data_IF_580758392656
#
_entry.id   IF_580758392656
#
_cell.length_a   1.000
_cell.length_b   1.000
_cell.length_c   1.000
_cell.angle_alpha   90.00
_cell.angle_beta   90.00
_cell.angle_gamma   90.00
#
_symmetry.space_group_name_H-M   'P 1'
#
loop_
_entity.id
_entity.type
_entity.pdbx_description
1 polymer ?
#
# COMPACT_ATOMS: atom_id res chain seq x y z
N UNK A 1 10.80 -10.12 8.32
CA UNK A 1 11.03 -11.80 7.31
C UNK A 1 10.05 -12.59 7.51
N UNK A 2 8.91 -12.16 7.22
CA UNK A 2 7.64 -13.32 7.39
C UNK A 2 7.84 -14.54 6.86
N UNK A 3 6.97 -14.98 7.55
CA UNK A 3 7.56 -17.10 7.13
C UNK A 3 6.31 -17.14 7.48
N UNK A 4 5.26 -18.39 6.55
CA UNK A 4 4.32 -18.76 6.14
C UNK A 4 4.47 -20.74 6.51
N UNK A 5 3.17 -20.91 7.21
CA UNK A 5 3.02 -22.38 7.15
C UNK A 5 2.26 -22.65 5.65
N UNK A 6 2.81 -24.39 5.46
CA UNK A 6 1.45 -24.97 4.65
C UNK A 6 -0.11 -24.32 4.22
N UNK A 7 -0.30 -24.42 5.58
CA UNK A 7 -1.81 -24.30 5.91
C UNK A 7 -1.89 -22.41 5.39
N UNK A 8 -1.28 -21.84 5.97
CA UNK A 8 -1.56 -20.54 5.43
C UNK A 8 -1.15 -20.06 3.94
N UNK A 9 -0.14 -21.32 3.49
CA UNK A 9 -0.25 -20.59 1.86
C UNK A 9 -1.62 -21.00 1.08
N UNK A 10 -1.52 -22.48 1.80
CA UNK A 10 -2.86 -23.03 1.22
C UNK A 10 -3.97 -21.54 0.98
N UNK A 11 -4.73 -21.31 2.36
CA UNK A 11 -5.36 -20.62 2.28
C UNK A 11 -5.15 -19.31 1.27
N UNK A 12 -4.41 -18.88 0.90
CA UNK A 12 -3.79 -17.27 -0.04
C UNK A 12 -3.95 -18.03 -1.39
N UNK A 13 -3.38 -19.38 -1.89
CA UNK A 13 -3.71 -19.82 -2.86
C UNK A 13 -5.27 -20.49 -2.83
N UNK A 14 -5.85 -20.44 -2.05
CA UNK A 14 -6.91 -21.34 -2.64
C UNK A 14 -6.66 -22.52 -2.97
N UNK A 15 -5.97 -23.33 -2.24
CA UNK A 15 -5.82 -25.19 -2.66
C UNK A 15 -5.76 -25.74 -0.92
N UNK A 16 -5.79 -27.02 -1.25
CA UNK A 16 -5.85 -27.60 0.07
C UNK A 16 -4.53 -27.78 0.39
N UNK A 17 -4.19 -27.86 1.78
CA UNK A 17 -2.97 -27.93 2.58
C UNK A 17 -1.94 -28.89 1.88
N UNK A 18 -1.99 -30.15 2.00
CA UNK A 18 -1.87 -31.37 0.72
C UNK A 18 -1.17 -30.70 -0.59
N UNK A 19 -1.99 -30.00 -1.08
CA UNK A 19 -1.29 -29.78 -2.48
C UNK A 19 0.22 -28.69 -1.94
N UNK A 20 -0.01 -27.55 -1.34
CA UNK A 20 1.15 -26.89 -0.51
C UNK A 20 2.62 -27.87 -0.51
N UNK A 21 2.52 -29.09 0.43
CA UNK A 21 3.18 -29.98 0.84
C UNK A 21 3.42 -30.58 -0.22
N UNK A 22 3.03 -31.23 -1.17
CA UNK A 22 3.20 -31.42 -1.88
C UNK A 22 4.52 -30.21 -3.38
N UNK A 23 3.77 -29.36 -2.96
CA UNK A 23 4.90 -28.30 -4.04
C UNK A 23 6.50 -27.99 -3.48
N UNK A 24 6.45 -28.44 -1.32
CA UNK A 24 7.23 -28.08 -1.05
C UNK A 24 8.10 -29.11 -0.96
N UNK A 25 7.82 -30.69 -0.97
CA UNK A 25 8.26 -31.35 -1.10
C UNK A 25 8.96 -32.51 -2.22
N UNK A 26 8.55 -31.86 -3.16
CA UNK A 26 9.10 -32.02 -4.25
C UNK A 26 10.03 -30.50 -4.94
N UNK A 27 10.32 -29.73 -4.03
CA UNK A 27 11.30 -28.89 -4.57
C UNK A 27 10.69 -27.65 -5.27
N UNK A 28 9.66 -27.93 -5.90
CA UNK A 28 9.23 -26.59 -6.67
C UNK A 28 8.69 -25.56 -5.45
N UNK A 29 8.12 -25.50 -4.22
CA UNK A 29 8.31 -24.02 -3.75
C UNK A 29 9.22 -24.43 -2.40
N UNK A 30 10.38 -23.49 -2.38
CA UNK A 30 11.55 -23.20 -1.60
C UNK A 30 10.80 -22.98 -0.44
N UNK A 31 11.89 -23.18 0.82
CA UNK A 31 11.52 -22.82 2.49
C UNK A 31 12.94 -23.93 2.73
N UNK A 32 12.58 -24.14 4.21
CA UNK A 32 12.87 -25.14 4.76
C UNK A 32 12.62 -25.78 5.95
N UNK A 33 12.17 -26.86 6.96
CA UNK A 33 11.67 -27.14 7.90
C UNK A 33 12.38 -27.30 9.16
N UNK A 34 11.78 -27.08 10.33
CA UNK A 34 12.32 -27.13 11.63
C UNK A 34 13.17 -27.90 12.59
N UNK A 35 14.03 -27.89 12.66
CA UNK A 35 14.63 -29.18 13.23
C UNK A 35 14.17 -29.41 14.07
N UNK A 36 13.47 -30.95 14.56
CA UNK A 36 13.14 -31.70 15.48
C UNK A 36 11.54 -31.82 15.31
N UNK A 37 11.11 -31.22 14.16
CA UNK A 37 9.64 -31.31 13.65
C UNK A 37 9.52 -31.11 12.04
N UNK A 38 8.76 -31.67 11.45
CA UNK A 38 7.92 -32.24 10.05
C UNK A 38 7.51 -31.09 9.73
N UNK A 39 7.76 -29.69 10.18
CA UNK A 39 6.92 -28.18 9.89
C UNK A 39 7.30 -28.01 8.55
N UNK A 40 6.97 -27.63 8.07
CA UNK A 40 7.53 -26.90 6.81
C UNK A 40 7.36 -25.07 7.22
N UNK A 41 8.29 -24.77 6.65
CA UNK A 41 8.63 -23.02 6.70
C UNK A 41 8.39 -22.69 5.19
N UNK A 42 7.78 -21.44 5.11
CA UNK A 42 7.60 -21.09 3.44
C UNK A 42 8.11 -19.25 3.79
N UNK A 43 9.24 -19.33 3.63
CA UNK A 43 9.77 -17.38 3.60
C UNK A 43 8.56 -16.75 2.27
N UNK A 44 8.06 -15.56 2.78
CA UNK A 44 7.74 -14.85 1.83
C UNK A 44 8.48 -14.69 0.70
N UNK A 45 9.56 -14.04 0.39
CA UNK A 45 10.17 -14.15 -0.58
C UNK A 45 10.20 -15.14 -1.73
N UNK A 46 10.11 -16.49 -1.44
CA UNK A 46 10.21 -18.05 -1.90
C UNK A 46 8.57 -18.04 -2.83
N UNK A 47 7.81 -17.52 -1.92
CA UNK A 47 5.83 -17.83 -2.59
C UNK A 47 5.95 -16.69 -2.82
N UNK A 48 6.67 -15.78 -2.96
CA UNK A 48 5.98 -14.74 -4.29
C UNK A 48 6.69 -15.18 -5.34
N UNK A 49 7.77 -15.33 -5.16
CA UNK A 49 8.57 -15.78 -6.83
C UNK A 49 7.83 -17.42 -6.85
N UNK A 50 7.35 -18.32 -6.11
CA UNK A 50 6.16 -19.33 -6.74
C UNK A 50 5.72 -18.99 -7.81
N UNK A 51 4.97 -18.07 -6.73
CA UNK A 51 3.47 -17.92 -7.37
C UNK A 51 3.68 -16.93 -9.04
N UNK A 52 4.53 -15.80 -8.98
CA UNK A 52 4.76 -15.46 -9.97
C UNK A 52 5.07 -16.32 -11.22
N UNK A 53 5.97 -16.70 -11.04
CA UNK A 53 6.74 -17.91 -11.64
C UNK A 53 5.54 -18.77 -12.56
N UNK A 54 4.58 -19.39 -12.11
CA UNK A 54 3.48 -20.18 -11.94
C UNK A 54 2.62 -19.76 -12.43
N UNK A 55 2.45 -18.01 -12.78
CA UNK A 55 0.77 -17.51 -13.37
C UNK A 55 -0.03 -17.66 -12.33
N UNK A 56 0.40 -18.11 -10.93
CA UNK A 56 -0.69 -18.07 -10.45
C UNK A 56 -1.61 -16.76 -8.82
N UNK A 57 -2.58 -16.00 -9.02
CA UNK A 57 -3.29 -15.32 -8.23
C UNK A 57 -2.23 -15.06 -7.03
N UNK A 58 -1.74 -13.96 -6.39
CA UNK A 58 -1.15 -13.69 -4.95
C UNK A 58 -2.41 -13.40 -3.94
N UNK A 59 -3.20 -13.53 -4.25
CA UNK A 59 -4.06 -13.63 -3.28
C UNK A 59 -4.32 -12.25 -2.35
N UNK A 60 -4.17 -12.38 -1.27
CA UNK A 60 -3.93 -11.94 0.29
C UNK A 60 -2.53 -11.18 0.26
N UNK A 61 -2.08 -12.04 -0.27
CA UNK A 61 -0.47 -11.73 -0.01
C UNK A 61 0.09 -10.45 -1.36
N UNK A 62 -0.62 -10.14 -2.12
CA UNK A 62 -0.99 -9.25 -2.93
C UNK A 62 -1.34 -7.69 -2.61
N UNK A 63 -2.16 -7.51 -1.45
CA UNK A 63 -2.46 -6.85 -0.76
C UNK A 63 -1.48 -6.70 0.90
N UNK A 64 -0.81 -7.52 1.12
CA UNK A 64 0.71 -6.79 2.06
C UNK A 64 1.84 -6.57 1.28
N UNK A 65 2.08 -6.90 0.05
CA UNK A 65 2.93 -6.64 -1.00
C UNK A 65 3.23 -5.11 -1.75
N UNK A 66 2.01 -4.98 -1.88
CA UNK A 66 1.65 -3.53 -2.56
C UNK A 66 1.17 -2.44 -1.57
N UNK A 67 2.28 -1.42 -2.01
CA UNK A 67 2.14 0.03 -1.04
C UNK A 67 0.58 0.45 -2.06
N UNK A 68 -0.75 0.68 -0.86
CA UNK A 68 -1.87 0.62 -1.21
C UNK A 68 -2.28 2.72 -1.38
N UNK A 69 -2.30 3.23 -2.18
CA UNK A 69 -2.54 4.41 -2.09
C UNK A 69 -3.62 5.21 -3.10
N UNK A 70 -4.08 5.80 -2.09
CA UNK A 70 -5.40 6.78 -2.43
C UNK A 70 -5.29 8.05 -2.94
N UNK A 71 -5.33 8.73 -3.96
CA UNK A 71 -5.15 9.79 -4.10
C UNK A 71 -6.50 10.23 -4.16
N UNK A 72 -6.32 11.57 -3.60
CA UNK A 72 -8.05 12.59 -3.06
C UNK A 72 -7.25 14.03 -4.17
N UNK A 73 -7.64 14.57 -5.14
CA UNK A 73 -8.30 15.63 -6.39
C UNK A 73 -8.66 15.08 -7.44
N UNK A 74 -8.93 16.63 -7.83
CA UNK A 74 -9.64 16.69 -9.20
C UNK A 74 -8.75 17.04 -10.64
N UNK A 75 -7.57 17.55 -10.43
CA UNK A 75 -6.85 17.40 -11.60
C UNK A 75 -6.12 16.43 -12.28
N UNK A 76 -6.45 16.24 -13.02
CA UNK A 76 -6.52 15.04 -14.05
C UNK A 76 -5.06 14.40 -14.79
N UNK A 77 -4.36 16.01 -14.67
CA UNK A 77 -2.85 15.64 -15.18
C UNK A 77 -1.74 14.84 -13.78
N UNK A 78 -2.46 15.98 -12.58
CA UNK A 78 -1.51 15.59 -11.63
C UNK A 78 -1.35 14.00 -11.27
N UNK A 79 -3.38 13.42 -11.27
CA UNK A 79 -3.33 12.23 -10.92
C UNK A 79 -2.88 11.27 -12.15
N UNK A 80 -2.66 11.13 -13.44
CA UNK A 80 -1.94 10.74 -14.17
C UNK A 80 -0.71 10.78 -14.31
N UNK A 81 0.00 11.65 -13.81
CA UNK A 81 1.52 11.82 -13.61
C UNK A 81 1.88 11.39 -12.35
N UNK A 82 1.09 11.01 -11.06
CA UNK A 82 1.14 10.11 -10.03
C UNK A 82 0.66 8.60 -10.40
N UNK A 83 0.03 8.72 -10.76
CA UNK A 83 -0.25 7.14 -11.71
C UNK A 83 1.04 6.78 -12.52
N UNK A 84 1.79 7.25 -13.21
CA UNK A 84 3.02 6.86 -14.17
C UNK A 84 4.17 6.32 -13.05
N UNK A 85 3.92 7.09 -12.20
CA UNK A 85 5.26 7.32 -11.21
C UNK A 85 5.03 6.11 -9.83
N UNK A 86 3.74 5.53 -9.27
CA UNK A 86 3.45 4.78 -8.95
C UNK A 86 2.71 3.43 -9.91
N UNK A 87 3.66 2.68 -10.32
CA UNK A 87 2.88 2.14 -11.27
C UNK A 87 2.73 0.56 -10.49
N UNK A 88 1.84 -0.59 -10.99
CA UNK A 88 2.24 -2.07 -10.25
C UNK A 88 3.54 -2.97 -10.06
N UNK A 89 4.25 -2.67 -11.28
CA UNK A 89 5.99 -3.11 -11.39
C UNK A 89 6.45 -2.59 -10.68
N UNK A 90 6.24 -1.28 -9.76
CA UNK A 90 6.97 -0.76 -8.60
C UNK A 90 6.05 -1.44 -7.29
N UNK A 91 5.50 -2.35 -7.34
CA UNK A 91 4.62 -2.94 -5.91
C UNK A 91 3.94 -1.21 -5.12
N UNK A 92 3.20 -0.87 -5.92
CA UNK A 92 1.83 0.44 -6.10
C UNK A 92 0.74 -0.42 -7.17
N UNK A 93 -0.31 0.18 -5.53
CA UNK A 93 -1.89 -0.08 -6.38
C UNK A 93 -2.36 1.52 -6.01
N UNK A 94 -3.04 1.92 -7.07
CA UNK A 94 -3.56 3.50 -6.61
C UNK A 94 -5.04 3.22 -6.95
N UNK A 95 -5.51 4.22 -5.78
CA UNK A 95 -7.16 4.42 -5.93
C UNK A 95 -7.46 6.12 -5.89
N UNK A 96 -8.03 6.30 -6.66
CA UNK A 96 -8.67 8.05 -6.71
C UNK A 96 -9.81 8.09 -6.40
N UNK A 97 -10.24 10.06 -5.34
CA UNK A 97 -11.40 9.59 -5.35
C UNK A 97 -11.19 11.36 -5.51
N UNK A 98 -12.55 12.23 -5.99
CA UNK A 98 -12.32 13.44 -6.40
C UNK A 98 -13.36 14.20 -5.25
N UNK A 99 -13.55 13.72 -4.08
CA UNK A 99 -14.25 14.28 -2.91
C UNK A 99 -14.02 13.79 -1.81
N UNK A 100 -14.31 14.38 -0.79
CA UNK A 100 -13.89 14.07 0.96
C UNK A 100 -15.16 12.74 1.13
N UNK A 101 -16.34 12.13 0.30
CA UNK A 101 -17.16 11.89 0.40
C UNK A 101 -16.65 10.45 -0.25
N UNK A 102 -16.40 10.46 -1.42
CA UNK A 102 -15.62 9.39 -1.90
C UNK A 102 -14.15 8.94 -1.35
N UNK A 103 -13.60 9.76 -0.93
CA UNK A 103 -12.24 9.89 -0.17
C UNK A 103 -12.41 8.58 1.08
N UNK A 104 -13.72 8.66 1.76
CA UNK A 104 -14.62 7.64 2.93
C UNK A 104 -14.40 6.56 2.16
N UNK A 105 -15.26 6.44 1.19
CA UNK A 105 -15.77 4.99 0.86
C UNK A 105 -14.79 4.71 -0.06
N UNK A 106 -13.61 5.03 -0.50
CA UNK A 106 -12.42 4.09 -1.29
C UNK A 106 -11.58 3.99 0.07
N UNK A 107 -11.35 4.88 1.21
CA UNK A 107 -10.44 4.66 1.96
C UNK A 107 -11.21 3.21 2.73
N UNK A 108 -12.64 2.98 3.06
CA UNK A 108 -12.93 2.23 3.99
C UNK A 108 -13.20 0.61 3.35
N UNK A 109 -13.12 0.88 1.42
CA UNK A 109 -13.24 -0.63 0.51
C UNK A 109 -11.68 -0.63 0.38
N UNK A 110 -10.55 0.28 0.25
CA UNK A 110 -9.42 0.05 -0.33
C UNK A 110 -8.21 -0.26 0.86
N UNK A 111 -8.37 0.26 2.13
CA UNK A 111 -7.99 0.02 3.29
C UNK A 111 -6.38 0.42 2.91
N UNK A 112 -5.83 2.11 2.33
CA UNK A 112 -4.83 2.57 1.87
C UNK A 112 -3.55 2.93 3.19
N UNK A 113 -2.49 2.46 2.31
CA UNK A 113 -1.23 2.41 3.73
C UNK A 113 -0.92 4.08 3.62
N UNK A 114 -1.33 4.53 1.97
CA UNK A 114 -0.88 6.46 2.35
C UNK A 114 -2.23 6.86 1.54
N UNK A 115 -2.67 8.02 1.96
CA UNK A 115 -3.72 8.81 1.14
C UNK A 115 -2.90 10.48 1.34
N UNK A 116 -2.53 10.44 0.07
CA UNK A 116 -2.36 11.97 -1.18
C UNK A 116 -3.17 12.76 -1.20
N UNK A 117 -3.54 14.04 -0.55
CA UNK A 117 -4.50 14.91 -0.23
C UNK A 117 -3.92 16.32 -1.06
N UNK A 118 -4.67 16.37 -2.37
CA UNK A 118 -4.40 17.67 -3.21
C UNK A 118 -5.21 18.96 -2.11
N UNK A 119 -4.92 20.12 -1.97
CA UNK A 119 -5.31 21.10 -0.98
C UNK A 119 -5.35 21.83 -2.10
N UNK A 120 -5.66 22.02 -3.46
CA UNK A 120 -5.98 22.55 -4.76
C UNK A 120 -7.11 22.09 -5.18
N UNK A 121 -7.74 21.37 -4.25
CA UNK A 121 -9.56 20.88 -4.40
C UNK A 121 -10.30 22.22 -3.48
N UNK A 122 -9.41 22.71 -2.30
CA UNK A 122 -10.18 23.31 -1.04
C UNK A 122 -9.26 23.35 0.21
N UNK A 123 -8.91 24.19 0.95
CA UNK A 123 -8.20 24.27 2.09
C UNK A 123 -8.95 23.68 2.90
N UNK A 124 -10.09 24.41 2.99
CA UNK A 124 -11.10 23.85 4.36
C UNK A 124 -11.72 22.09 4.14
N UNK A 125 -12.01 21.75 2.82
CA UNK A 125 -12.32 20.59 2.48
C UNK A 125 -10.99 19.42 2.59
N UNK A 126 -10.01 19.48 2.00
CA UNK A 126 -8.66 18.84 2.22
C UNK A 126 -8.84 18.78 3.63
N UNK A 127 -8.78 20.00 4.43
CA UNK A 127 -8.58 19.19 5.62
C UNK A 127 -8.82 18.97 7.45
N UNK A 128 -10.81 18.85 6.31
CA UNK A 128 -11.81 18.10 6.71
C UNK A 128 -11.73 16.38 6.67
N UNK A 129 -11.28 16.49 5.42
CA UNK A 129 -10.96 15.04 4.48
C UNK A 129 -9.53 14.36 5.68
N UNK A 130 -8.70 14.65 6.18
CA UNK A 130 -7.56 14.19 6.66
C UNK A 130 -7.77 14.11 8.23
N UNK A 131 -8.76 15.27 8.59
CA UNK A 131 -9.71 14.78 10.21
C UNK A 131 -10.22 13.96 10.64
N UNK A 132 -11.01 14.20 9.49
CA UNK A 132 -11.89 12.70 9.62
C UNK A 132 -11.52 11.27 9.55
N UNK A 133 -10.34 11.50 8.71
CA UNK A 133 -9.68 9.82 8.22
C UNK A 133 -8.93 10.01 9.63
N UNK A 134 -8.25 10.62 10.34
CA UNK A 134 -7.66 10.47 11.66
C UNK A 134 -8.08 10.39 12.58
N UNK A 135 -9.52 10.85 12.83
CA UNK A 135 -10.86 10.32 14.09
C UNK A 135 -11.55 8.72 13.85
N UNK A 136 -11.06 8.14 12.80
CA UNK A 136 -10.87 6.79 12.93
C UNK A 136 -9.84 5.99 13.09
N UNK A 137 -10.16 5.23 13.90
CA UNK A 137 -8.98 4.14 14.43
C UNK A 137 -8.20 3.31 13.61
N UNK A 138 -9.10 3.05 12.08
CA UNK A 138 -8.57 2.30 11.15
C UNK A 138 -7.63 2.87 10.43
N UNK A 139 -7.91 4.08 10.59
CA UNK A 139 -6.77 4.85 9.64
C UNK A 139 -5.67 5.56 10.35
N UNK A 140 -5.88 5.23 11.49
CA UNK A 140 -5.12 5.81 13.10
C UNK A 140 -3.55 5.69 12.23
N UNK A 141 -2.88 5.14 11.95
CA UNK A 141 -1.22 4.40 11.28
C UNK A 141 -1.35 4.92 9.86
N UNK A 142 -2.48 5.46 9.09
CA UNK A 142 -2.38 5.53 7.11
C UNK A 142 -1.49 6.72 7.34
N UNK A 143 -0.75 6.45 5.98
CA UNK A 143 0.57 7.89 6.01
C UNK A 143 -0.54 9.20 5.73
N UNK A 144 -0.48 10.40 5.91
CA UNK A 144 -0.92 11.55 5.20
C UNK A 144 -0.28 12.07 4.68
N UNK A 145 -0.58 12.22 3.24
CA UNK A 145 0.08 13.55 2.69
C UNK A 145 -0.74 14.47 2.13
N UNK A 146 -0.12 15.90 2.24
CA UNK A 146 -0.39 16.70 2.01
C UNK A 146 0.16 17.57 0.32
N UNK A 147 -0.28 17.86 -0.64
CA UNK A 147 -0.20 18.71 -1.65
C UNK A 147 -0.35 19.92 -1.76
N UNK A 148 0.47 20.69 -1.09
CA UNK A 148 -0.10 22.22 -1.23
C UNK A 148 0.38 23.42 -2.36
N UNK A 149 -0.52 23.83 -2.55
CA UNK A 149 -0.88 25.00 -3.86
C UNK A 149 0.31 25.89 -3.48
N UNK A 150 0.93 26.45 -5.07
CA UNK A 150 1.81 27.53 -4.75
C UNK A 150 1.05 28.88 -4.74
N UNK A 151 0.52 29.02 -3.92
CA UNK A 151 -0.71 30.46 -3.79
C UNK A 151 0.40 31.45 -3.06
N UNK A 152 1.65 31.18 -2.24
CA UNK A 152 2.38 32.10 -1.29
C UNK A 152 1.81 31.94 -0.40
N UNK A 153 0.45 31.37 0.43
CA UNK A 153 -0.15 31.53 1.63
C UNK A 153 0.34 30.25 2.76
N UNK A 154 0.48 30.74 3.39
CA UNK A 154 0.88 30.08 4.82
C UNK A 154 -0.32 29.17 5.32
N UNK A 155 -0.54 27.47 5.14
CA UNK A 155 -1.54 26.96 5.43
C UNK A 155 -0.54 26.16 6.43
N UNK A 156 -1.36 26.56 7.86
CA UNK A 156 -1.33 26.28 9.56
C UNK A 156 -2.01 24.73 9.34
N UNK A 157 -1.67 23.44 9.39
CA UNK A 157 -2.08 22.36 9.82
C UNK A 157 -1.26 21.53 10.72
N UNK A 158 -1.94 20.88 11.65
CA UNK A 158 -2.08 19.76 12.42
C UNK A 158 -1.46 18.58 12.48
N UNK A 159 0.47 18.91 12.95
CA UNK A 159 1.82 17.99 12.18
C UNK A 159 1.02 16.76 13.38
N UNK A 160 0.31 16.27 13.96
CA UNK A 160 -0.24 15.09 14.12
C UNK A 160 -1.34 14.58 13.26
N UNK A 161 -2.19 15.44 12.35
CA UNK A 161 -2.84 14.69 11.20
C UNK A 161 -2.02 14.88 10.36
N UNK A 162 -0.80 15.62 9.53
CA UNK A 162 -0.25 15.21 8.94
C UNK A 162 1.01 14.79 9.06
N UNK A 163 1.31 13.60 8.18
CA UNK A 163 2.84 13.45 8.04
C UNK A 163 4.11 13.76 7.17
N UNK A 164 3.43 14.24 6.26
CA UNK A 164 4.34 15.10 5.14
C UNK A 164 3.45 16.00 4.15
N UNK A 165 4.41 17.13 3.44
CA UNK A 165 3.95 17.83 2.86
C UNK A 165 4.93 18.10 1.57
N UNK A 166 4.35 18.51 0.54
CA UNK A 166 4.33 18.73 -0.72
C UNK A 166 4.18 19.97 -1.46
N UNK A 167 5.39 21.01 -1.99
CA UNK A 167 4.72 21.98 -2.08
C UNK A 167 4.38 22.17 -3.54
N UNK A 168 3.38 22.24 -4.44
CA UNK A 168 3.54 22.68 -5.81
C UNK A 168 4.46 23.59 -6.53
N UNK A 169 4.81 23.67 -7.85
CA UNK A 169 5.13 22.16 -8.18
C UNK A 169 6.26 21.56 -7.99
N UNK A 170 5.96 20.42 -7.81
CA UNK A 170 6.90 19.03 -7.26
C UNK A 170 7.24 18.07 -8.50
N UNK A 171 8.57 17.30 -7.89
CA UNK A 171 8.97 16.05 -8.91
C UNK A 171 8.10 15.09 -8.49
N UNK A 172 7.08 14.15 -9.41
CA UNK A 172 6.49 12.99 -9.29
C UNK A 172 7.01 12.13 -8.62
N UNK A 173 8.99 11.92 -9.12
CA UNK A 173 9.69 11.21 -9.00
C UNK A 173 9.85 11.03 -7.39
N UNK A 174 10.26 12.29 -7.03
CA UNK A 174 10.62 12.34 -5.44
C UNK A 174 9.31 11.95 -4.53
N UNK A 175 8.23 12.52 -4.89
CA UNK A 175 6.99 11.59 -3.99
C UNK A 175 7.04 10.44 -4.06
N UNK A 176 7.48 9.43 -5.14
CA UNK A 176 7.28 8.08 -5.09
C UNK A 176 8.29 7.52 -4.58
N UNK A 177 9.53 8.64 -4.32
CA UNK A 177 10.78 7.47 -3.84
C UNK A 177 10.64 7.83 -2.26
N UNK A 178 9.47 9.08 -1.72
CA UNK A 178 9.28 9.44 -0.21
C UNK A 178 8.05 8.17 -0.28
N UNK A 179 7.12 8.02 -0.59
CA UNK A 179 6.34 7.00 -0.45
C UNK A 179 6.95 5.82 0.21
N UNK A 180 7.50 5.27 -0.99
CA UNK A 180 8.35 3.99 -0.61
C UNK A 180 9.20 3.93 0.58
N UNK A 181 9.85 5.01 0.72
CA UNK A 181 10.69 5.10 2.45
C UNK A 181 10.14 5.29 3.66
N UNK A 182 8.45 5.75 3.36
CA UNK A 182 7.68 5.87 4.22
C UNK A 182 6.95 4.94 4.92
N UNK A 183 6.19 4.08 3.48
CA UNK A 183 5.61 2.88 3.80
C UNK A 183 6.57 2.10 3.77
N UNK A 184 7.97 1.28 3.40
CA UNK A 184 8.75 0.82 3.86
C UNK A 184 9.54 0.64 5.10
N UNK A 185 9.18 1.57 5.62
CA UNK A 185 9.04 1.50 6.96
C UNK A 185 7.93 0.96 8.25
N UNK A 186 7.19 0.81 7.96
CA UNK A 186 5.44 0.42 8.63
C UNK A 186 5.54 -0.94 8.13
N UNK A 187 5.81 -1.38 6.26
CA UNK A 187 5.78 -2.50 5.44
C UNK A 187 6.70 -2.95 5.17
N UNK A 188 7.21 -4.46 5.42
CA UNK A 188 8.62 -4.87 4.89
C UNK A 188 7.92 -4.49 2.92
N UNK A 189 8.00 -3.67 1.87
CA UNK A 189 8.08 -3.97 0.74
C UNK A 189 9.33 -4.59 -0.04
N UNK A 190 8.81 -5.31 -1.18
CA UNK A 190 9.25 -6.20 -1.85
C UNK A 190 10.13 -5.63 -2.93
#
# INVERSE_FOLDING_TARGET
MKVFTTGQVAKICKVAPRTVSKWFDSGRLKGYRIPGSQDRRIPREYLIKFLKEHGMPLGDLEDEAMAKILIVAQDQVLIENLKRELPPERSFKVAVAASGFEAGIQAESFHPDCIITDFSIGKVEAMQICQNLRKNPDFSETILIALLPDDGQPVSFDRSAINETFKKPFDASLLAERLRTLIGSVKELV
#
